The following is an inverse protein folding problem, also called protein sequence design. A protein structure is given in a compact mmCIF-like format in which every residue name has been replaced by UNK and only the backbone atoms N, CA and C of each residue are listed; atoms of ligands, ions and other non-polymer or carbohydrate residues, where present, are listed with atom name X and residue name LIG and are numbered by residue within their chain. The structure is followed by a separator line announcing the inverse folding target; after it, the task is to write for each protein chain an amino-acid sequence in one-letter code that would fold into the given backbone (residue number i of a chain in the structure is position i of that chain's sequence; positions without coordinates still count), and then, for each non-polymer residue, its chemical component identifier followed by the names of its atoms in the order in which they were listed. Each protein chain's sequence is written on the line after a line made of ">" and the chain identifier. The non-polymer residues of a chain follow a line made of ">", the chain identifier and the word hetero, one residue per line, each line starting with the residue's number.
data_IF_352856994478
#
_entry.id   IF_352856994478
#
_cell.length_a   1.000
_cell.length_b   1.000
_cell.length_c   1.000
_cell.angle_alpha   90.00
_cell.angle_beta   90.00
_cell.angle_gamma   90.00
#
_symmetry.space_group_name_H-M   'P 1'
#
loop_
_entity.id
_entity.type
_entity.pdbx_description
1 polymer ?
#
# COMPACT_ATOMS: atom_id res chain seq x y z
N UNK A 1 -12.58 -3.54 -24.25
CA UNK A 1 -11.85 -3.17 -22.80
C UNK A 1 -10.57 -2.53 -23.23
N UNK A 2 -10.54 -1.34 -23.84
CA UNK A 2 -9.05 -0.79 -23.18
C UNK A 2 -8.35 -0.29 -22.03
N UNK A 3 -8.10 -1.67 -21.63
CA UNK A 3 -7.61 -1.15 -20.37
C UNK A 3 -6.08 -0.73 -20.13
N UNK A 4 -5.86 0.62 -20.20
CA UNK A 4 -5.01 1.82 -20.02
C UNK A 4 -4.87 1.64 -18.43
N UNK A 5 -3.52 1.03 -18.40
CA UNK A 5 -2.20 1.21 -17.20
C UNK A 5 -2.48 2.84 -17.03
N UNK A 6 -3.23 3.63 -16.29
CA UNK A 6 -2.47 4.57 -16.00
C UNK A 6 -2.26 4.59 -14.35
N UNK A 7 -0.89 4.70 -13.99
CA UNK A 7 -0.61 4.42 -13.07
C UNK A 7 -0.37 6.46 -12.51
N UNK A 8 -1.44 6.65 -11.33
CA UNK A 8 -1.50 7.93 -10.93
C UNK A 8 -0.81 7.70 -10.06
N UNK A 9 0.06 7.18 -9.24
CA UNK A 9 1.15 7.02 -7.92
C UNK A 9 1.98 8.47 -8.55
N UNK A 10 1.67 9.04 -7.81
CA UNK A 10 2.33 10.70 -7.58
C UNK A 10 3.85 10.26 -6.90
N UNK A 11 4.71 9.46 -6.50
CA UNK A 11 5.97 9.12 -6.16
C UNK A 11 6.18 8.39 -7.29
N UNK A 12 6.03 7.63 -8.55
CA UNK A 12 6.35 7.00 -9.44
C UNK A 12 6.86 8.43 -10.47
N UNK A 13 6.02 9.05 -10.71
CA UNK A 13 6.65 10.63 -11.35
C UNK A 13 6.63 12.14 -11.02
N UNK A 14 8.05 12.44 -10.74
CA UNK A 14 8.49 13.70 -10.26
C UNK A 14 7.48 14.74 -11.26
N UNK A 15 7.16 15.45 -11.07
CA UNK A 15 6.19 16.87 -11.73
C UNK A 15 6.86 17.94 -10.81
N UNK A 16 7.43 18.73 -12.12
CA UNK A 16 7.63 20.69 -11.49
C UNK A 16 6.56 21.40 -11.20
N UNK A 17 6.33 21.27 -9.95
CA UNK A 17 5.35 22.27 -9.65
C UNK A 17 5.21 23.34 -8.49
N UNK A 18 4.70 24.41 -8.44
CA UNK A 18 4.59 25.74 -7.83
C UNK A 18 4.70 26.22 -6.56
N UNK A 19 3.48 24.80 -6.44
CA UNK A 19 3.18 24.68 -4.65
C UNK A 19 4.61 24.23 -3.74
N UNK A 20 4.99 25.03 -2.93
CA UNK A 20 6.16 24.60 -2.21
C UNK A 20 5.85 23.35 -0.89
N UNK A 21 4.09 23.36 -0.78
CA UNK A 21 3.87 22.35 0.33
C UNK A 21 4.01 20.70 -0.36
N UNK A 22 4.00 20.86 -1.70
CA UNK A 22 3.83 19.70 -3.03
C UNK A 22 5.26 19.05 -3.00
N UNK A 23 6.37 20.63 -3.05
CA UNK A 23 8.08 20.02 -3.04
C UNK A 23 8.24 19.55 -2.26
N UNK A 24 7.88 19.89 -1.15
CA UNK A 24 8.43 19.18 -0.11
C UNK A 24 7.77 18.31 0.64
N UNK A 25 6.49 17.97 0.67
CA UNK A 25 6.31 16.41 0.60
C UNK A 25 6.66 15.36 -0.31
N UNK A 26 7.25 15.69 -1.86
CA UNK A 26 8.07 14.79 -2.44
C UNK A 26 9.31 14.61 -1.98
N UNK A 27 9.85 15.57 -1.29
CA UNK A 27 11.36 15.64 -1.10
C UNK A 27 11.63 14.80 -0.02
N UNK A 28 10.11 15.25 1.11
CA UNK A 28 10.10 14.44 2.55
C UNK A 28 10.05 12.44 2.45
N UNK A 29 9.35 12.30 1.18
CA UNK A 29 8.84 10.82 0.48
C UNK A 29 10.19 10.33 0.71
N UNK A 30 10.54 11.35 -0.76
CA UNK A 30 12.04 10.63 -1.28
C UNK A 30 13.55 10.51 -0.10
N UNK A 31 13.27 11.55 1.04
CA UNK A 31 14.59 11.14 2.17
C UNK A 31 13.74 10.19 2.94
N UNK A 32 12.96 9.78 3.46
CA UNK A 32 12.21 8.71 3.96
C UNK A 32 12.35 7.30 3.35
N UNK A 33 12.19 7.29 2.01
CA UNK A 33 12.91 6.16 1.02
C UNK A 33 14.40 6.01 1.07
N UNK A 34 15.20 7.10 0.63
CA UNK A 34 16.25 6.75 0.58
C UNK A 34 17.18 6.69 2.07
N UNK A 35 16.92 7.08 2.86
CA UNK A 35 17.33 7.29 3.90
C UNK A 35 16.73 7.32 5.31
N UNK A 36 16.05 6.01 5.45
CA UNK A 36 15.03 6.05 6.68
C UNK A 36 15.81 6.42 7.87
N UNK A 37 15.70 7.23 8.77
CA UNK A 37 16.09 6.80 10.26
C UNK A 37 16.09 5.50 10.75
N UNK A 38 15.87 4.98 11.95
CA UNK A 38 16.05 3.48 12.79
C UNK A 38 14.52 3.94 13.36
N UNK A 39 14.02 4.84 14.07
CA UNK A 39 12.72 5.03 14.07
C UNK A 39 11.59 5.41 13.42
N UNK A 40 12.27 5.43 11.94
CA UNK A 40 11.45 5.64 10.72
C UNK A 40 10.97 4.23 10.41
N UNK A 41 12.47 3.29 9.65
CA UNK A 41 11.85 2.40 9.34
C UNK A 41 11.30 1.11 10.38
N UNK A 42 10.48 1.14 10.27
CA UNK A 42 9.77 0.24 11.72
C UNK A 42 9.60 -1.24 11.48
N UNK A 43 9.24 -2.08 11.93
CA UNK A 43 8.92 -3.54 12.13
C UNK A 43 7.74 -3.08 10.95
N UNK A 44 7.15 -3.80 10.20
CA UNK A 44 6.04 -3.80 9.10
C UNK A 44 4.74 -4.27 10.54
N UNK A 45 4.65 -4.75 11.39
CA UNK A 45 3.78 -5.08 12.87
C UNK A 45 3.34 -3.66 13.29
N UNK A 46 4.35 -2.80 13.27
CA UNK A 46 4.72 -1.47 13.74
C UNK A 46 3.33 -0.41 13.14
N UNK A 47 2.99 -0.89 11.87
CA UNK A 47 2.15 -0.02 10.93
C UNK A 47 0.75 -1.18 10.51
N UNK A 48 1.37 -2.46 10.74
CA UNK A 48 -0.26 -3.79 10.27
C UNK A 48 -0.01 -4.30 11.47
N UNK A 49 -0.97 -4.03 12.19
CA UNK A 49 -0.33 -5.15 13.46
C UNK A 49 -1.48 -5.87 13.53
N UNK A 50 -1.15 -7.52 14.33
CA UNK A 50 -1.67 -7.88 14.46
C UNK A 50 -2.97 -8.47 14.30
N UNK A 51 -3.95 -7.19 15.48
CA UNK A 51 -5.11 -7.14 15.03
C UNK A 51 -5.99 -7.27 13.96
N UNK A 52 -5.03 -6.26 12.88
CA UNK A 52 -5.20 -5.86 11.81
C UNK A 52 -4.83 -6.98 10.76
N UNK A 53 -4.09 -7.92 11.30
CA UNK A 53 -3.67 -9.41 10.27
C UNK A 53 -4.49 -10.28 11.08
N UNK A 54 -5.63 -10.74 11.93
CA UNK A 54 -6.62 -11.40 12.29
C UNK A 54 -7.72 -10.75 11.56
N UNK A 55 -7.93 -9.46 11.62
CA UNK A 55 -9.55 -8.94 10.79
C UNK A 55 -9.08 -9.36 9.66
N UNK A 56 -8.21 -9.37 8.41
CA UNK A 56 -7.95 -9.94 6.97
C UNK A 56 -8.37 -11.09 6.85
N UNK A 57 -7.59 -11.58 8.06
CA UNK A 57 -7.66 -13.21 7.85
C UNK A 57 -9.40 -13.69 7.70
N UNK A 58 -10.11 -13.00 8.34
CA UNK A 58 -11.22 -13.03 8.63
C UNK A 58 -11.84 -12.84 7.83
N UNK A 59 -11.76 -12.09 7.11
CA UNK A 59 -12.15 -11.30 5.72
C UNK A 59 -11.64 -12.15 4.30
N UNK A 60 -10.64 -12.89 4.73
CA UNK A 60 -9.90 -13.85 3.53
C UNK A 60 -10.72 -15.29 3.85
N UNK A 61 -10.64 -15.28 4.65
CA UNK A 61 -11.79 -16.78 5.29
C UNK A 61 -13.52 -16.89 4.58
N UNK A 62 -14.20 -15.57 4.57
CA UNK A 62 -15.28 -15.57 4.54
C UNK A 62 -15.00 -15.43 2.72
N UNK A 63 -14.48 -14.74 2.23
CA UNK A 63 -14.15 -14.97 0.97
C UNK A 63 -14.06 -16.51 0.14
N UNK A 64 -13.79 -17.41 0.86
CA UNK A 64 -13.10 -18.65 0.75
C UNK A 64 -11.87 -18.58 0.38
N UNK A 65 -10.93 -17.80 1.18
CA UNK A 65 -9.24 -17.85 0.18
C UNK A 65 -8.59 -18.98 1.03
N UNK A 66 -7.75 -19.91 0.42
CA UNK A 66 -7.39 -20.65 0.85
C UNK A 66 -5.99 -20.73 1.38
N UNK A 67 -4.54 -21.16 1.79
CA UNK A 67 -3.48 -20.91 2.58
C UNK A 67 -3.35 -20.00 3.55
N UNK A 68 -4.53 -19.76 4.26
CA UNK A 68 -4.56 -18.64 5.36
C UNK A 68 -3.77 -18.82 6.59
N UNK A 69 -3.72 -20.21 6.91
CA UNK A 69 -2.69 -20.50 8.25
C UNK A 69 -1.45 -20.81 8.22
N UNK A 70 -1.04 -21.31 6.03
CA UNK A 70 0.30 -20.53 6.27
C UNK A 70 0.33 -19.24 5.96
N UNK A 71 -0.16 -18.33 5.69
CA UNK A 71 -0.40 -16.98 5.61
C UNK A 71 0.01 -16.77 6.54
N UNK A 72 -0.32 -17.00 8.31
CA UNK A 72 -0.96 -16.51 9.51
C UNK A 72 0.79 -17.22 10.30
N UNK A 73 1.09 -18.20 9.60
CA UNK A 73 2.59 -18.68 10.07
C UNK A 73 3.50 -17.98 9.44
N UNK A 74 3.84 -17.97 8.30
CA UNK A 74 4.69 -16.41 7.69
C UNK A 74 4.71 -15.13 8.48
N UNK A 75 3.39 -14.61 8.69
CA UNK A 75 2.96 -13.36 9.13
C UNK A 75 3.99 -13.47 10.82
N UNK A 76 3.69 -14.38 11.57
CA UNK A 76 4.11 -14.61 12.67
C UNK A 76 5.96 -14.40 12.54
N UNK A 77 6.02 -15.61 11.86
CA UNK A 77 7.57 -16.07 12.04
C UNK A 77 8.75 -15.05 11.06
N UNK A 78 7.79 -14.00 10.08
CA UNK A 78 8.89 -13.34 9.07
C UNK A 78 8.10 -12.36 8.56
N UNK A 79 7.43 -11.92 8.18
CA UNK A 79 6.68 -10.78 7.23
C UNK A 79 6.38 -9.72 8.55
N UNK A 80 6.10 -10.24 9.49
CA UNK A 80 5.48 -9.26 10.87
C UNK A 80 6.80 -8.55 11.40
N UNK A 81 7.88 -8.81 11.24
CA UNK A 81 9.22 -8.57 11.70
C UNK A 81 9.80 -7.75 11.00
N UNK A 82 9.57 -7.62 8.84
CA UNK A 82 10.59 -7.17 8.08
C UNK A 82 9.90 -5.58 8.70
N UNK A 83 11.36 -4.89 8.46
CA UNK A 83 11.45 -3.30 8.48
C UNK A 83 11.15 -2.97 6.94
N UNK A 84 9.79 -1.98 7.49
CA UNK A 84 8.87 -1.37 6.35
C UNK A 84 9.84 -0.50 5.02
N UNK A 85 10.82 -0.49 5.00
CA UNK A 85 11.59 0.17 3.70
C UNK A 85 12.71 -0.83 3.68
N UNK A 86 13.75 -0.86 4.56
CA UNK A 86 14.97 -1.61 4.61
C UNK A 86 14.55 -3.16 4.22
N UNK A 87 14.15 -3.23 4.23
CA UNK A 87 13.56 -4.99 4.09
C UNK A 87 12.43 -5.41 2.93
N UNK A 88 11.28 -4.43 3.26
CA UNK A 88 9.88 -4.65 2.72
C UNK A 88 10.08 -4.29 1.05
N UNK A 89 10.20 -2.87 1.26
CA UNK A 89 10.22 -2.27 -0.30
C UNK A 89 11.59 -1.73 -0.37
N UNK A 90 12.71 -1.69 0.13
CA UNK A 90 13.72 -2.45 -0.77
C UNK A 90 14.09 -3.47 -1.45
N UNK A 91 12.96 -4.81 -1.21
CA UNK A 91 13.28 -6.19 -1.27
C UNK A 91 13.74 -5.93 -2.99
N UNK A 92 14.92 -6.81 -3.66
CA UNK A 92 15.25 -7.23 -4.87
C UNK A 92 14.11 -7.47 -5.49
N UNK A 93 13.76 -8.36 -4.68
CA UNK A 93 12.54 -9.26 -5.72
C UNK A 93 11.03 -8.76 -5.58
N UNK A 94 10.80 -7.83 -4.75
CA UNK A 94 9.64 -7.45 -4.99
C UNK A 94 9.19 -6.98 -6.11
N UNK A 95 9.89 -6.34 -7.11
CA UNK A 95 9.40 -6.46 -8.53
C UNK A 95 9.25 -8.13 -9.41
N UNK A 96 9.55 -9.14 -8.90
CA UNK A 96 9.50 -10.19 -9.20
C UNK A 96 8.11 -11.35 -8.53
N UNK A 97 8.08 -10.62 -7.31
CA UNK A 97 6.71 -10.94 -6.86
C UNK A 97 5.37 -10.13 -6.71
N UNK A 98 5.77 -9.79 -8.01
CA UNK A 98 4.23 -8.81 -9.03
C UNK A 98 3.10 -8.97 -8.93
N UNK A 99 2.99 -10.51 -8.85
CA UNK A 99 1.34 -11.08 -9.14
C UNK A 99 0.29 -9.86 -7.97
N UNK A 100 0.68 -9.09 -7.04
CA UNK A 100 0.17 -8.43 -6.38
C UNK A 100 0.27 -6.85 -6.45
N UNK A 101 1.33 -6.73 -7.27
CA UNK A 101 1.42 -4.67 -8.41
C UNK A 101 0.55 -4.76 -9.43
N UNK A 102 0.48 -5.56 -9.97
CA UNK A 102 -0.34 -5.76 -11.24
C UNK A 102 -1.55 -5.26 -11.13
N UNK A 103 -2.40 -5.77 -10.61
CA UNK A 103 -4.00 -5.74 -10.05
C UNK A 103 -3.66 -3.87 -9.37
N UNK A 104 -3.10 -4.22 -8.13
CA UNK A 104 -2.83 -2.74 -8.13
C UNK A 104 -2.42 -1.34 -9.21
N UNK A 105 -1.96 -1.82 -10.29
CA UNK A 105 -1.63 -0.79 -10.90
C UNK A 105 -2.71 -0.64 -12.01
N UNK A 106 -3.31 -1.68 -12.18
CA UNK A 106 -4.66 -1.77 -13.21
C UNK A 106 -5.98 -1.78 -12.97
N UNK A 107 -6.45 -1.94 -11.65
CA UNK A 107 -7.39 -1.53 -10.77
C UNK A 107 -7.13 -0.76 -10.04
N UNK A 108 -6.21 0.35 -9.41
CA UNK A 108 -6.28 1.30 -8.25
C UNK A 108 -7.79 2.33 -8.67
N UNK A 109 -7.94 2.42 -9.95
CA UNK A 109 -9.17 3.21 -9.94
C UNK A 109 -9.90 2.72 -11.06
N UNK A 110 -11.02 1.98 -10.92
CA UNK A 110 -12.29 1.83 -11.53
C UNK A 110 -13.23 2.56 -12.10
N UNK A 111 -13.76 3.12 -12.79
CA UNK A 111 -14.91 3.70 -13.34
C UNK A 111 -16.13 2.57 -13.72
N UNK A 112 -16.84 2.97 -12.86
CA UNK A 112 -18.49 2.51 -12.61
C UNK A 112 -19.23 2.78 -13.27
N UNK A 113 -20.29 2.27 -13.70
CA UNK A 113 -21.38 2.17 -14.61
C UNK A 113 -22.31 3.24 -14.40
N UNK A 114 -22.07 3.89 -13.38
CA UNK A 114 -22.97 4.95 -12.47
C UNK A 114 -22.47 6.13 -12.84
N UNK A 115 -21.12 6.29 -13.02
CA UNK A 115 -20.24 6.94 -13.22
C UNK A 115 -19.30 7.76 -11.83
N UNK A 116 -19.61 6.73 -10.93
CA UNK A 116 -18.31 7.07 -9.68
C UNK A 116 -17.41 6.13 -9.97
N UNK A 117 -16.48 6.06 -9.12
CA UNK A 117 -15.37 5.54 -9.40
C UNK A 117 -14.79 4.78 -8.04
N UNK A 118 -14.82 3.13 -8.26
CA UNK A 118 -14.47 2.48 -7.05
C UNK A 118 -12.60 2.39 -7.18
N UNK A 119 -12.07 2.94 -6.30
CA UNK A 119 -10.78 3.01 -6.18
C UNK A 119 -10.75 2.83 -4.27
N UNK A 120 -8.98 1.73 -4.50
CA UNK A 120 -8.58 1.31 -3.49
C UNK A 120 -8.15 2.50 -2.22
N UNK A 121 -8.14 2.30 -1.13
CA UNK A 121 -7.45 3.62 -0.53
C UNK A 121 -6.78 3.70 0.15
N UNK A 122 -5.67 4.74 -0.69
CA UNK A 122 -4.41 4.93 -0.72
C UNK A 122 -4.08 6.44 -1.30
N UNK A 123 -3.02 6.68 -0.59
CA UNK A 123 -2.48 8.55 -1.00
C UNK A 123 -2.17 8.32 -2.65
N UNK A 124 -1.99 6.62 -3.01
CA UNK A 124 -1.37 6.72 -4.50
C UNK A 124 -2.58 6.67 -5.79
N UNK A 125 -4.32 6.68 -5.16
CA UNK A 125 -5.41 6.22 -5.71
C UNK A 125 -5.84 7.79 -5.95
N UNK A 126 -7.07 7.88 -6.96
CA UNK A 126 -8.32 8.83 -6.69
C UNK A 126 -8.67 8.15 -5.90
N UNK A 127 -8.95 7.87 -4.33
CA UNK A 127 -9.71 8.43 -3.49
C UNK A 127 -10.07 9.53 -2.66
N UNK A 128 -10.81 9.90 -2.78
CA UNK A 128 -11.64 10.89 -2.48
C UNK A 128 -11.78 11.21 -0.49
N UNK A 129 -11.55 10.42 0.12
CA UNK A 129 -12.13 10.71 1.57
C UNK A 129 -10.73 10.85 2.07
N UNK A 130 -10.86 11.35 3.52
CA UNK A 130 -10.02 11.91 4.40
C UNK A 130 -9.02 10.45 4.93
N UNK A 131 -7.83 10.39 5.04
CA UNK A 131 -7.08 8.74 5.42
C UNK A 131 -6.21 9.41 6.26
N UNK A 132 -6.38 10.09 7.55
CA UNK A 132 -5.86 10.87 8.56
C UNK A 132 -4.58 9.59 9.54
N UNK A 133 -4.97 8.38 9.29
CA UNK A 133 -4.46 7.54 10.36
C UNK A 133 -4.57 5.94 9.74
N UNK A 134 -3.95 4.76 10.63
CA UNK A 134 -4.02 3.71 10.04
C UNK A 134 -5.08 2.80 10.05
N UNK A 135 -6.57 3.73 11.01
CA UNK A 135 -7.29 3.02 11.98
C UNK A 135 -8.27 3.54 10.57
N UNK A 136 -8.23 4.61 10.27
CA UNK A 136 -9.26 4.73 9.13
C UNK A 136 -8.82 3.91 7.91
N UNK A 137 -7.57 4.58 7.21
CA UNK A 137 -7.24 3.77 6.02
C UNK A 137 -7.89 2.34 6.28
N UNK A 138 -8.04 1.61 7.34
CA UNK A 138 -8.21 -0.28 7.45
C UNK A 138 -9.72 -0.23 6.77
N UNK A 139 -10.42 0.57 8.03
CA UNK A 139 -11.51 0.77 8.10
C UNK A 139 -12.32 0.99 6.03
N UNK A 140 -10.96 1.65 5.27
CA UNK A 140 -11.99 2.22 4.07
C UNK A 140 -11.83 1.04 3.37
N UNK A 141 -10.24 0.04 3.33
CA UNK A 141 -9.68 -1.17 2.56
C UNK A 141 -10.60 -2.32 3.18
#
# INVERSE_FOLDING_TARGET
>A
WNVAAINNNPFEYWVTHDNAAYLRLMEDVQAFIDKPTEDQDVEVSSVFPDSLFEELAVVMAAEGWSGIEETRELWRSDFSKRRIISTFMKDKQIGAKRLASMPDRLTNTIDLANGEKACRPTVISNYSAPLPDISAWWAAW
#
